data_IF_402354813954
#
_entry.id   IF_402354813954
#
_cell.length_a   1.000
_cell.length_b   1.000
_cell.length_c   1.000
_cell.angle_alpha   90.00
_cell.angle_beta   90.00
_cell.angle_gamma   90.00
#
_symmetry.space_group_name_H-M   'P 1'
#
loop_
_entity.id
_entity.type
_entity.pdbx_description
1 polymer ?
#
# COMPACT_ATOMS: atom_id res chain seq x y z
N UNK A 1 3.92 -1.64 -18.72
CA UNK A 1 3.95 -0.32 -17.93
C UNK A 1 3.67 1.28 -18.68
N UNK A 2 4.67 1.24 -19.82
CA UNK A 2 4.15 2.87 -20.49
C UNK A 2 2.96 2.71 -20.97
N UNK A 3 2.39 1.60 -21.62
CA UNK A 3 0.78 1.98 -21.95
C UNK A 3 -0.23 2.28 -21.09
N UNK A 4 -0.02 1.85 -19.99
CA UNK A 4 -0.63 2.22 -18.75
C UNK A 4 -0.51 3.30 -18.41
N UNK A 5 0.58 3.90 -18.14
CA UNK A 5 0.92 5.26 -17.67
C UNK A 5 0.51 6.19 -18.04
N UNK A 6 0.81 6.22 -19.38
CA UNK A 6 0.24 7.08 -20.50
C UNK A 6 -1.60 7.35 -20.41
N UNK A 7 -2.17 6.14 -20.88
CA UNK A 7 -3.57 5.83 -21.23
C UNK A 7 -4.17 6.34 -19.71
N UNK A 8 -3.41 5.66 -18.77
CA UNK A 8 -4.47 5.79 -17.40
C UNK A 8 -4.15 7.21 -16.14
N UNK A 9 -2.54 7.00 -16.38
CA UNK A 9 -2.27 7.44 -15.11
C UNK A 9 -2.41 9.41 -15.42
N UNK A 10 -1.71 9.50 -16.71
CA UNK A 10 -1.79 11.04 -17.69
C UNK A 10 -3.03 11.86 -17.27
N UNK A 11 -3.85 10.91 -17.78
CA UNK A 11 -5.28 11.60 -17.76
C UNK A 11 -5.80 11.50 -15.92
N UNK A 12 -5.38 10.62 -15.18
CA UNK A 12 -5.92 10.93 -13.83
C UNK A 12 -5.37 11.77 -12.67
N UNK A 13 -4.03 12.46 -13.27
CA UNK A 13 -2.79 13.01 -12.69
C UNK A 13 -3.63 14.38 -13.17
N UNK A 14 -4.29 14.59 -14.34
CA UNK A 14 -4.68 16.02 -14.59
C UNK A 14 -6.03 16.38 -14.14
N UNK A 15 -7.06 14.96 -13.88
CA UNK A 15 -8.35 15.39 -13.78
C UNK A 15 -8.22 15.60 -12.06
N UNK A 16 -7.43 14.50 -11.58
CA UNK A 16 -7.07 14.94 -9.96
C UNK A 16 -6.80 16.28 -9.46
N UNK A 17 -5.99 16.94 -10.46
CA UNK A 17 -5.59 18.63 -10.10
C UNK A 17 -6.71 19.49 -10.35
N UNK A 18 -7.78 19.01 -10.54
CA UNK A 18 -9.45 20.06 -11.45
C UNK A 18 -10.29 19.38 -10.17
N UNK A 19 -10.21 18.23 -9.98
CA UNK A 19 -11.45 17.62 -9.74
C UNK A 19 -11.26 17.05 -7.85
N UNK A 20 -10.61 17.92 -6.72
CA UNK A 20 -10.51 17.28 -5.47
C UNK A 20 -11.09 16.70 -4.42
N UNK A 21 -10.35 15.37 -4.09
CA UNK A 21 -11.05 14.41 -3.19
C UNK A 21 -11.61 14.93 -2.16
N UNK A 22 -13.08 14.54 -1.74
CA UNK A 22 -13.75 14.89 -0.50
C UNK A 22 -13.90 13.98 0.04
N UNK A 23 -14.48 14.69 1.31
CA UNK A 23 -14.87 13.85 2.53
C UNK A 23 -16.23 13.77 2.73
N UNK A 24 -17.09 13.49 3.04
CA UNK A 24 -18.82 12.74 3.25
C UNK A 24 -18.60 12.32 4.42
N UNK A 25 -17.85 12.66 5.12
CA UNK A 25 -18.05 12.37 6.89
C UNK A 25 -18.02 10.72 6.99
N UNK A 26 -17.62 10.14 6.30
CA UNK A 26 -17.70 8.16 5.98
C UNK A 26 -16.40 7.82 5.58
N UNK A 27 -16.55 8.31 4.63
CA UNK A 27 -15.05 7.92 3.51
C UNK A 27 -14.42 9.28 2.46
N UNK A 28 -13.36 9.08 2.37
CA UNK A 28 -13.00 9.91 1.15
C UNK A 28 -13.46 9.55 -0.47
N UNK A 29 -13.83 10.44 -1.30
CA UNK A 29 -14.07 10.04 -2.69
C UNK A 29 -13.43 10.62 -3.33
N UNK A 30 -12.75 9.85 -4.66
CA UNK A 30 -11.38 10.43 -5.35
C UNK A 30 -12.52 10.11 -6.67
N UNK A 31 -11.48 10.76 -7.42
CA UNK A 31 -11.94 11.09 -9.08
C UNK A 31 -11.88 9.29 -9.63
N UNK A 32 -13.21 9.57 -10.51
CA UNK A 32 -13.06 8.09 -11.12
C UNK A 32 -12.14 7.71 -12.18
N UNK A 33 -11.36 8.58 -12.57
CA UNK A 33 -9.94 8.28 -13.46
C UNK A 33 -8.86 8.10 -12.49
N UNK A 34 -9.02 8.89 -11.20
CA UNK A 34 -7.89 7.94 -9.96
C UNK A 34 -8.35 6.42 -10.00
N UNK A 35 -9.11 6.07 -9.44
CA UNK A 35 -9.95 4.48 -9.33
C UNK A 35 -9.57 3.95 -10.33
N UNK A 36 -9.46 4.22 -11.21
CA UNK A 36 -9.26 3.32 -13.52
C UNK A 36 -7.98 3.25 -13.54
N UNK A 37 -7.28 4.12 -12.80
CA UNK A 37 -5.64 3.99 -12.98
C UNK A 37 -4.96 3.10 -11.74
N UNK A 38 -5.15 3.23 -10.89
CA UNK A 38 -5.02 2.45 -9.70
C UNK A 38 -5.38 0.99 -9.97
N UNK A 39 -6.61 0.82 -10.27
CA UNK A 39 -7.47 -0.30 -10.82
C UNK A 39 -6.16 -1.52 -12.20
N UNK A 40 -6.03 -0.52 -12.89
CA UNK A 40 -5.14 -1.07 -13.86
C UNK A 40 -3.71 -1.24 -13.72
N UNK A 41 -2.94 -0.65 -12.53
CA UNK A 41 -1.72 -0.89 -11.85
C UNK A 41 -1.83 -1.95 -11.03
N UNK A 42 -3.07 -2.32 -10.59
CA UNK A 42 -3.09 -3.33 -9.55
C UNK A 42 -3.27 -5.09 -10.32
N UNK A 43 -4.06 -4.47 -11.84
CA UNK A 43 -4.00 -5.77 -13.10
C UNK A 43 -2.85 -5.78 -13.65
N UNK A 44 -2.33 -4.62 -13.42
CA UNK A 44 -0.68 -5.13 -14.24
C UNK A 44 0.28 -6.18 -13.22
N UNK A 45 -0.18 -6.56 -12.41
CA UNK A 45 0.73 -7.33 -11.19
C UNK A 45 1.70 -6.34 -10.94
N UNK A 46 2.15 -5.02 -11.29
CA UNK A 46 3.06 -4.48 -10.68
C UNK A 46 3.59 -4.37 -9.07
N UNK A 47 2.17 -4.43 -8.29
CA UNK A 47 2.36 -4.59 -6.93
C UNK A 47 3.25 -6.22 -6.21
N UNK A 48 3.02 -7.47 -6.92
CA UNK A 48 3.87 -8.09 -6.78
C UNK A 48 5.13 -8.56 -8.02
N UNK A 49 5.87 -7.58 -8.95
CA UNK A 49 6.47 -7.83 -9.53
C UNK A 49 7.79 -8.46 -9.75
N UNK A 50 8.28 -8.03 -7.82
CA UNK A 50 9.50 -8.74 -7.84
C UNK A 50 9.48 -10.40 -6.61
N UNK A 51 8.45 -10.43 -6.77
CA UNK A 51 7.77 -11.54 -5.94
C UNK A 51 8.11 -12.85 -6.50
N UNK A 52 8.01 -14.32 -5.90
CA UNK A 52 8.07 -15.30 -6.12
C UNK A 52 6.63 -15.41 -7.31
N UNK A 53 6.48 -16.54 -8.39
CA UNK A 53 5.17 -16.52 -9.08
C UNK A 53 4.02 -17.31 -7.65
N UNK A 54 4.78 -18.31 -6.71
CA UNK A 54 3.70 -18.64 -5.69
C UNK A 54 2.95 -17.63 -5.22
N UNK A 55 3.57 -16.51 -5.14
CA UNK A 55 2.55 -15.60 -4.32
C UNK A 55 2.37 -14.08 -5.31
N UNK A 56 2.13 -14.84 -6.70
CA UNK A 56 1.79 -13.75 -8.14
C UNK A 56 2.62 -12.97 -8.91
N UNK A 57 4.07 -12.93 -8.30
CA UNK A 57 4.95 -12.55 -8.82
C UNK A 57 5.57 -12.63 -10.09
N UNK A 58 6.65 -12.43 -10.87
CA UNK A 58 6.86 -12.51 -11.63
C UNK A 58 8.15 -12.28 -11.97
N UNK A 59 8.99 -12.20 -10.28
CA UNK A 59 10.26 -12.71 -10.36
C UNK A 59 11.10 -11.59 -11.13
N UNK A 60 10.83 -10.47 -10.93
CA UNK A 60 11.59 -9.22 -11.95
C UNK A 60 12.84 -9.01 -11.01
N UNK A 61 14.02 -8.94 -11.84
CA UNK A 61 14.69 -8.40 -11.16
C UNK A 61 14.73 -6.83 -10.58
N UNK A 62 14.78 -6.22 -9.17
CA UNK A 62 15.07 -5.27 -8.55
C UNK A 62 15.00 -3.59 -10.08
N UNK A 63 16.04 -3.92 -10.68
CA UNK A 63 16.61 -2.84 -11.63
C UNK A 63 15.48 -2.58 -12.53
N UNK A 64 14.47 -4.03 -12.92
CA UNK A 64 13.45 -4.14 -14.15
C UNK A 64 12.49 -3.74 -13.54
N UNK A 65 12.03 -3.68 -12.22
CA UNK A 65 10.86 -3.06 -11.14
C UNK A 65 10.87 -1.87 -11.33
N UNK A 66 11.87 -1.50 -10.97
CA UNK A 66 12.13 0.55 -10.53
C UNK A 66 12.37 0.88 -12.17
N UNK A 67 13.05 0.60 -13.41
CA UNK A 67 12.51 1.00 -14.67
C UNK A 67 10.81 1.00 -14.69
N UNK A 68 10.46 -0.26 -14.88
CA UNK A 68 8.67 0.04 -15.30
C UNK A 68 8.08 0.72 -14.27
N UNK A 69 8.46 0.91 -12.96
CA UNK A 69 7.58 1.39 -12.18
C UNK A 69 7.92 3.71 -12.18
N UNK A 70 9.21 3.47 -12.97
CA UNK A 70 9.45 5.36 -13.89
C UNK A 70 8.42 5.30 -14.36
N UNK A 71 8.21 4.80 -15.12
CA UNK A 71 6.59 4.90 -16.14
C UNK A 71 5.13 5.85 -15.47
N UNK A 72 5.08 5.06 -14.34
CA UNK A 72 3.77 5.53 -13.66
C UNK A 72 4.39 6.71 -12.78
N UNK A 73 5.21 6.76 -12.22
CA UNK A 73 5.85 8.20 -11.41
C UNK A 73 6.33 9.00 -11.95
N UNK A 74 6.81 9.29 -13.19
CA UNK A 74 6.77 10.25 -14.17
C UNK A 74 5.31 10.60 -14.51
N UNK A 75 4.30 9.77 -14.90
CA UNK A 75 2.99 9.98 -15.09
C UNK A 75 1.89 10.25 -14.26
N UNK A 76 1.93 9.93 -13.03
CA UNK A 76 1.35 10.45 -11.81
C UNK A 76 1.73 10.03 -10.53
N UNK A 77 2.47 10.53 -9.88
CA UNK A 77 3.07 9.91 -8.38
C UNK A 77 2.06 9.64 -7.36
N UNK A 78 0.99 10.90 -7.27
CA UNK A 78 0.39 11.06 -6.00
C UNK A 78 -0.92 9.84 -6.52
N UNK A 79 -1.12 9.22 -7.72
CA UNK A 79 -1.57 7.85 -8.20
C UNK A 79 -0.83 6.77 -7.82
N UNK A 80 0.27 6.43 -8.07
CA UNK A 80 1.31 5.93 -7.74
C UNK A 80 1.99 5.23 -6.51
N UNK A 81 1.66 6.21 -5.44
CA UNK A 81 2.30 6.43 -3.94
C UNK A 81 1.59 5.37 -3.53
N UNK A 82 0.25 5.08 -3.68
CA UNK A 82 -0.59 4.04 -2.74
C UNK A 82 0.11 2.69 -2.91
N UNK A 83 0.37 2.06 -4.16
CA UNK A 83 0.93 0.80 -4.69
C UNK A 83 2.47 0.98 -4.33
N UNK A 84 3.23 1.81 -4.22
CA UNK A 84 4.14 1.50 -3.42
C UNK A 84 4.50 1.44 -1.78
N UNK A 85 3.46 2.07 -1.02
CA UNK A 85 3.09 2.08 0.02
C UNK A 85 2.68 0.35 0.50
N UNK A 86 1.63 -0.21 -0.59
CA UNK A 86 1.09 -1.44 -0.61
C UNK A 86 2.04 -2.70 -0.73
N UNK A 87 2.72 -2.64 -1.39
CA UNK A 87 4.21 -3.33 -1.79
C UNK A 87 5.01 -3.10 -1.02
N UNK A 88 5.50 -1.76 -0.07
CA UNK A 88 6.09 -2.06 1.17
C UNK A 88 5.76 -2.75 2.44
N UNK A 89 4.47 -2.41 2.61
CA UNK A 89 3.95 -3.47 3.91
C UNK A 89 4.09 -5.15 3.47
N UNK A 90 3.49 -5.15 2.03
CA UNK A 90 3.42 -6.76 2.01
C UNK A 90 5.02 -6.96 1.85
N UNK A 91 5.58 -6.52 1.42
CA UNK A 91 7.10 -6.91 1.30
C UNK A 91 8.16 -6.98 3.00
N UNK A 92 7.45 -6.12 3.98
CA UNK A 92 7.41 -6.46 5.38
C UNK A 92 7.12 -7.59 5.82
N UNK A 93 6.06 -8.35 5.68
CA UNK A 93 5.17 -9.04 5.89
C UNK A 93 5.67 -10.48 5.25
N UNK A 94 6.86 -10.19 4.18
CA UNK A 94 6.87 -11.38 3.27
C UNK A 94 8.76 -11.45 4.20
N UNK A 95 8.93 -10.64 4.81
CA UNK A 95 10.35 -10.88 5.21
C UNK A 95 10.17 -10.71 7.16
N UNK A 96 9.56 -10.81 7.61
CA UNK A 96 8.98 -11.08 9.38
C UNK A 96 7.57 -11.93 9.12
N UNK A 97 6.92 -11.83 8.76
CA UNK A 97 5.83 -12.35 8.93
C UNK A 97 5.56 -13.95 8.99
N UNK A 98 4.87 -14.74 9.77
CA UNK A 98 4.42 -15.72 9.68
C UNK A 98 3.94 -16.11 8.52
N UNK A 99 3.66 -17.73 8.04
CA UNK A 99 3.24 -18.46 6.71
C UNK A 99 1.80 -17.73 6.59
N UNK A 100 1.42 -18.13 8.28
CA UNK A 100 -0.41 -17.53 8.25
C UNK A 100 -0.63 -16.08 7.70
N UNK A 101 0.17 -14.73 8.62
CA UNK A 101 0.00 -13.66 7.96
C UNK A 101 0.10 -13.14 6.41
N UNK A 102 1.30 -13.67 6.02
CA UNK A 102 1.67 -13.86 4.49
C UNK A 102 0.71 -14.18 3.60
N UNK A 103 0.02 -15.33 3.48
CA UNK A 103 -1.43 -15.60 2.81
C UNK A 103 -2.98 -15.08 3.30
N UNK A 104 -2.76 -14.46 4.64
CA UNK A 104 -3.98 -13.58 4.93
C UNK A 104 -4.02 -12.19 4.43
N UNK A 105 -2.40 -11.41 4.59
CA UNK A 105 -2.54 -9.83 4.23
C UNK A 105 -1.49 -9.75 2.95
N UNK A 106 -0.22 -10.06 2.74
CA UNK A 106 0.87 -10.02 1.97
C UNK A 106 -0.03 -10.45 0.69
N UNK A 107 -0.10 -11.54 -0.11
CA UNK A 107 -0.85 -12.21 -0.98
C UNK A 107 -2.44 -11.18 -1.48
N UNK A 108 -3.12 -10.47 -0.56
CA UNK A 108 -4.29 -9.73 -0.65
C UNK A 108 -4.02 -8.13 -1.49
N UNK A 109 -2.40 -7.97 -0.26
CA UNK A 109 -1.99 -6.78 -0.86
C UNK A 109 -1.35 -7.00 -2.20
N UNK A 110 -0.44 -7.78 -2.30
CA UNK A 110 0.08 -8.08 -3.90
C UNK A 110 -0.74 -8.36 -5.17
N UNK A 111 -2.04 -8.55 -4.34
CA UNK A 111 -3.01 -8.96 -5.53
C UNK A 111 -3.97 -7.63 -6.07
N UNK A 112 -3.79 -6.57 -5.09
CA UNK A 112 -4.21 -4.88 -5.01
C UNK A 112 -5.64 -4.86 -4.48
N UNK A 113 -6.28 -6.35 -3.69
CA UNK A 113 -7.35 -6.53 -2.39
C UNK A 113 -7.32 -5.71 -1.32
N UNK A 114 -6.08 -5.72 -1.11
CA UNK A 114 -5.97 -4.90 0.68
C UNK A 114 -4.97 -3.59 -0.24
N UNK A 115 -4.88 -2.68 0.64
CA UNK A 115 -3.90 -1.50 0.28
C UNK A 115 -3.04 -1.51 1.41
N UNK A 116 -1.98 -1.66 1.35
CA UNK A 116 -1.09 -0.90 2.93
C UNK A 116 -0.78 0.72 2.81
N UNK A 117 -0.81 1.06 4.31
CA UNK A 117 -0.27 2.19 4.34
C UNK A 117 0.74 2.45 5.57
N UNK A 118 1.52 3.44 6.32
CA UNK A 118 2.49 3.93 7.05
C UNK A 118 1.76 5.15 7.65
N UNK A 119 1.23 4.70 9.24
CA UNK A 119 0.92 5.94 9.46
C UNK A 119 1.90 6.19 10.65
N UNK A 120 2.55 7.11 10.40
CA UNK A 120 3.65 7.43 10.73
C UNK A 120 3.94 8.64 11.63
N UNK A 121 3.41 10.00 11.13
CA UNK A 121 3.50 11.24 11.94
C UNK A 121 2.71 10.99 12.99
N UNK A 122 2.70 11.80 13.97
CA UNK A 122 1.58 12.35 15.41
C UNK A 122 1.47 13.71 15.03
N UNK A 123 0.43 14.34 15.52
CA UNK A 123 0.77 15.86 15.68
C UNK A 123 1.65 16.58 16.48
N UNK A 124 2.70 15.66 17.26
CA UNK A 124 3.33 16.25 17.74
C UNK A 124 4.68 15.65 17.79
N UNK A 125 4.50 14.55 16.76
CA UNK A 125 5.96 14.35 16.25
C UNK A 125 6.35 13.63 14.65
N UNK A 126 6.60 14.14 13.89
CA UNK A 126 7.16 13.96 12.39
C UNK A 126 8.64 13.42 12.39
N UNK A 127 9.07 14.14 12.44
CA UNK A 127 10.61 13.76 12.28
C UNK A 127 11.66 13.31 13.36
N UNK A 128 11.01 13.52 14.45
CA UNK A 128 11.42 13.30 15.57
C UNK A 128 10.73 11.92 15.94
N UNK A 129 10.97 10.74 15.39
CA UNK A 129 10.29 9.75 15.93
C UNK A 129 10.42 9.25 17.11
N UNK A 130 11.42 9.98 18.22
CA UNK A 130 11.17 9.16 19.47
C UNK A 130 9.98 9.88 20.42
N UNK A 131 9.46 10.92 19.93
CA UNK A 131 8.37 11.56 20.97
C UNK A 131 7.46 10.57 19.85
N UNK A 132 6.66 9.78 19.38
CA UNK A 132 5.70 8.67 18.93
C UNK A 132 5.39 8.72 20.68
N UNK A 133 3.80 8.62 20.50
CA UNK A 133 2.69 8.48 21.34
C UNK A 133 2.07 7.38 21.86
N UNK A 134 2.13 6.60 20.37
CA UNK A 134 0.97 5.74 20.01
C UNK A 134 1.92 4.76 20.58
N UNK A 135 0.92 3.88 21.02
CA UNK A 135 1.17 2.28 21.48
C UNK A 135 0.55 1.44 21.42
N UNK A 136 1.04 0.06 21.91
CA UNK A 136 0.63 -1.62 21.50
C UNK A 136 0.56 -1.84 23.12
N UNK A 137 -0.13 -2.51 23.59
CA UNK A 137 -0.40 -2.92 24.97
C UNK A 137 -1.44 -4.70 24.96
N UNK A 138 -1.04 -5.72 25.19
CA UNK A 138 -1.73 -6.97 24.66
C UNK A 138 -2.98 -6.97 24.93
N UNK A 139 -3.83 -7.37 24.42
CA UNK A 139 -5.53 -7.45 24.21
C UNK A 139 -5.63 -8.67 25.08
N UNK A 140 -5.78 -9.03 26.73
CA UNK A 140 -6.65 -9.83 27.55
C UNK A 140 -5.16 -10.68 27.54
N UNK A 141 -5.56 -11.79 28.73
CA UNK A 141 -4.40 -12.47 28.83
C UNK A 141 -4.11 -13.96 28.23
N UNK A 142 -4.48 -13.77 27.12
CA UNK A 142 -5.03 -15.04 25.90
C UNK A 142 -4.37 -14.11 24.65
N UNK A 143 -4.43 -13.08 24.77
CA UNK A 143 -3.16 -12.40 23.41
C UNK A 143 -2.22 -13.10 22.44
N UNK A 144 -1.63 -13.93 22.68
CA UNK A 144 -0.60 -14.86 22.00
C UNK A 144 -1.52 -15.88 21.45
N UNK A 145 -2.74 -16.28 21.78
CA UNK A 145 -3.23 -17.62 21.18
C UNK A 145 -4.01 -16.97 19.64
N UNK A 146 -3.81 -16.00 19.12
CA UNK A 146 -4.35 -15.88 17.71
C UNK A 146 -3.81 -16.25 16.48
N UNK A 147 -4.25 -17.29 15.45
CA UNK A 147 -3.56 -17.57 14.52
C UNK A 147 -2.48 -17.19 13.71
N UNK A 148 -3.34 -15.85 13.73
CA UNK A 148 -2.59 -14.34 12.82
C UNK A 148 -1.02 -14.09 13.73
N UNK A 149 -1.03 -14.16 14.92
CA UNK A 149 -0.02 -13.25 15.87
C UNK A 149 -0.67 -12.97 17.42
N UNK A 150 -0.09 -12.32 17.97
CA UNK A 150 -0.47 -11.96 19.42
C UNK A 150 -0.66 -10.96 18.76
N UNK A 151 -2.45 -10.75 19.89
CA UNK A 151 -3.44 -9.53 19.55
C UNK A 151 -2.75 -8.31 20.92
N UNK A 152 -2.77 -7.25 20.00
CA UNK A 152 -2.74 -6.09 20.54
C UNK A 152 -3.83 -4.74 20.57
N UNK A 153 -4.04 -4.41 21.54
CA UNK A 153 -4.92 -3.13 21.53
C UNK A 153 -3.87 -1.79 21.21
N UNK A 154 -3.85 -1.29 19.97
CA UNK A 154 -3.19 0.18 19.82
C UNK A 154 -4.37 1.17 20.04
N UNK A 155 -3.55 2.43 21.00
CA UNK A 155 -4.04 3.86 21.61
C UNK A 155 -2.87 4.92 20.94
N UNK A 156 -3.60 5.81 20.29
CA UNK A 156 -2.79 6.96 19.82
C UNK A 156 -3.36 7.90 18.85
N UNK A 157 -2.70 8.76 18.09
CA UNK A 157 -3.48 9.67 17.19
C UNK A 157 -2.14 10.00 15.62
N UNK A 158 -2.70 9.66 15.01
CA UNK A 158 -1.48 9.08 13.73
C UNK A 158 -2.38 10.20 12.89
#
# INVERSE_FOLDING_TARGET
>A
CERIAREKFVPANRASDVEEPWFDGERVHLPASSHAAAEAYFESGMLAAAQDAGMGGMQLPCVVEMAANSFFAKAGIGIGGGGMLTSGNANLLMAHGTAAQKEAFARHEFSGRFAGTMCLSEPQAGSSLSDIATRAVPDGADFERDPLGPRYRLTGHK
#
